data_IF_437877550202
#
_entry.id   IF_437877550202
#
_cell.length_a   1.000
_cell.length_b   1.000
_cell.length_c   1.000
_cell.angle_alpha   90.00
_cell.angle_beta   90.00
_cell.angle_gamma   90.00
#
_symmetry.space_group_name_H-M   'P 1'
#
loop_
_entity.id
_entity.type
_entity.pdbx_description
1 polymer ?
#
# COMPACT_ATOMS: atom_id res chain seq x y z
N UNK A 1 -32.55 3.74 14.85
CA UNK A 1 -31.20 3.35 14.13
C UNK A 1 -30.49 4.66 13.66
N UNK A 2 -28.90 4.52 13.97
CA UNK A 2 -28.37 6.23 14.04
C UNK A 2 -27.91 6.06 12.36
N UNK A 3 -28.49 7.08 11.64
CA UNK A 3 -27.75 7.46 10.13
C UNK A 3 -26.30 7.10 10.35
N UNK A 4 -25.85 6.09 10.13
CA UNK A 4 -24.11 6.30 9.87
C UNK A 4 -24.09 7.35 8.79
N UNK A 5 -23.57 8.35 8.65
CA UNK A 5 -23.51 8.92 7.86
C UNK A 5 -22.23 8.70 7.33
N UNK A 6 -21.64 7.77 6.07
CA UNK A 6 -20.82 7.47 5.46
C UNK A 6 -19.76 8.43 4.38
N UNK A 7 -19.18 9.32 5.91
CA UNK A 7 -18.22 10.23 5.45
C UNK A 7 -17.12 9.27 4.48
N UNK A 8 -17.04 9.90 3.28
CA UNK A 8 -16.03 9.36 2.67
C UNK A 8 -14.73 9.30 3.00
N UNK A 9 -14.10 8.86 3.68
CA UNK A 9 -12.95 9.46 4.23
C UNK A 9 -12.06 9.26 3.12
N UNK A 10 -11.54 11.08 2.59
CA UNK A 10 -10.58 11.08 1.78
C UNK A 10 -9.74 10.12 1.46
N UNK A 11 -8.83 9.21 0.93
CA UNK A 11 -8.39 8.42 0.54
C UNK A 11 -7.13 9.21 0.36
N UNK A 12 -5.59 8.89 1.56
CA UNK A 12 -4.87 9.40 1.38
C UNK A 12 -4.11 8.90 0.34
N UNK A 13 -3.45 10.32 -0.53
CA UNK A 13 -2.86 9.58 -1.79
C UNK A 13 -1.26 8.69 -1.26
N UNK A 14 -0.94 7.76 -1.30
CA UNK A 14 0.60 7.38 -1.86
C UNK A 14 1.20 7.43 -2.64
N UNK A 15 2.54 7.95 -2.03
CA UNK A 15 3.26 8.06 -3.60
C UNK A 15 3.54 6.38 -4.21
N UNK A 16 4.34 6.82 -5.56
CA UNK A 16 4.78 5.37 -5.95
C UNK A 16 5.58 4.55 -4.86
N UNK A 17 7.02 5.70 -4.56
CA UNK A 17 7.83 5.01 -3.53
C UNK A 17 7.70 4.48 -2.52
N UNK A 18 6.38 5.34 -1.55
CA UNK A 18 5.97 4.41 -0.52
C UNK A 18 5.40 3.07 -0.69
N UNK A 19 4.66 2.76 -2.08
CA UNK A 19 4.23 1.46 -2.73
C UNK A 19 5.26 0.36 -2.90
N UNK A 20 6.29 0.97 -3.37
CA UNK A 20 7.62 0.54 -3.54
C UNK A 20 8.47 0.00 -2.16
N UNK A 21 8.52 0.80 -1.16
CA UNK A 21 9.11 0.33 0.31
C UNK A 21 8.44 -0.54 0.89
N UNK A 22 6.67 -0.79 1.12
CA UNK A 22 6.20 -1.39 1.22
C UNK A 22 6.03 -2.85 0.74
N UNK A 23 6.41 -3.01 -0.76
CA UNK A 23 6.77 -3.93 -1.39
C UNK A 23 8.24 -4.90 -0.97
N UNK A 24 9.09 -3.80 -0.94
CA UNK A 24 10.42 -4.34 -0.60
C UNK A 24 10.42 -5.11 1.05
N UNK A 25 9.55 -4.44 2.18
CA UNK A 25 9.50 -4.84 3.19
C UNK A 25 8.77 -6.01 3.28
N UNK A 26 7.64 -6.66 2.80
CA UNK A 26 7.42 -7.74 2.29
C UNK A 26 8.23 -8.60 1.91
N UNK A 27 8.98 -8.20 0.93
CA UNK A 27 10.14 -9.53 0.27
C UNK A 27 11.10 -9.60 1.46
N UNK A 28 11.26 -8.75 2.29
CA UNK A 28 11.92 -8.85 3.51
C UNK A 28 11.50 -9.27 4.75
N UNK A 29 10.81 -10.62 4.42
CA UNK A 29 9.93 -10.80 5.58
C UNK A 29 9.23 -10.26 6.62
N UNK A 30 8.63 -8.85 6.27
CA UNK A 30 8.05 -8.39 7.04
C UNK A 30 6.42 -8.72 7.22
N UNK A 31 5.64 -8.91 7.82
CA UNK A 31 4.61 -8.95 8.17
C UNK A 31 3.45 -7.96 7.73
N UNK A 32 2.40 -7.84 7.20
CA UNK A 32 1.77 -7.37 6.29
C UNK A 32 0.93 -6.12 7.30
N UNK A 33 0.65 -7.12 8.28
CA UNK A 33 -0.18 -6.56 9.40
C UNK A 33 0.47 -5.44 9.96
N UNK A 34 2.24 -5.77 10.30
CA UNK A 34 2.60 -5.05 10.80
C UNK A 34 3.08 -3.70 9.79
N UNK A 35 3.26 -3.40 8.57
CA UNK A 35 2.94 -2.68 7.57
C UNK A 35 2.03 -2.07 6.86
N UNK A 36 0.59 -2.44 7.75
CA UNK A 36 -0.25 -1.89 7.38
C UNK A 36 -0.88 -0.89 8.72
N UNK A 37 -0.14 -1.30 9.73
CA UNK A 37 -0.61 -0.49 11.04
C UNK A 37 1.02 0.47 10.74
N UNK A 38 2.26 0.78 10.40
CA UNK A 38 2.92 1.77 10.28
C UNK A 38 2.53 2.98 9.13
N UNK A 39 2.28 2.35 8.26
CA UNK A 39 1.34 3.20 7.12
C UNK A 39 -0.49 3.43 7.77
N UNK A 40 -0.67 3.33 8.44
CA UNK A 40 -1.89 3.31 8.90
C UNK A 40 -3.06 3.20 7.40
N UNK A 41 -2.64 2.06 6.96
CA UNK A 41 -3.64 1.60 5.93
C UNK A 41 -4.66 0.16 6.36
N UNK A 42 -5.66 -0.04 5.49
CA UNK A 42 -5.52 -1.85 5.41
C UNK A 42 -4.89 -2.26 4.83
N UNK A 43 -4.74 -3.95 5.56
CA UNK A 43 -4.12 -5.16 4.77
C UNK A 43 -4.39 -5.15 3.69
N UNK A 44 -5.82 -5.12 3.43
CA UNK A 44 -6.67 -4.92 1.45
C UNK A 44 -5.79 -4.18 0.64
N UNK A 45 -5.63 -2.89 1.35
CA UNK A 45 -5.02 -1.63 0.73
C UNK A 45 -3.56 -2.58 -0.06
N UNK A 46 -2.87 -3.07 1.00
CA UNK A 46 -1.27 -3.42 0.67
C UNK A 46 -1.62 -4.83 -0.29
N UNK A 47 -2.58 -5.67 -0.46
CA UNK A 47 -3.03 -6.57 -1.04
C UNK A 47 -3.39 -6.08 -2.91
N UNK A 48 -3.87 -4.96 -2.99
CA UNK A 48 -4.06 -4.14 -4.11
C UNK A 48 -3.07 -3.90 -4.96
N UNK A 49 -1.91 -3.17 -4.31
CA UNK A 49 -0.50 -2.84 -4.21
C UNK A 49 0.31 -4.07 -4.84
N UNK A 50 0.63 -5.06 -4.53
CA UNK A 50 0.71 -6.31 -4.64
C UNK A 50 0.48 -6.88 -5.87
N UNK A 51 -0.80 -6.89 -6.16
CA UNK A 51 -1.81 -7.41 -8.04
C UNK A 51 -1.39 -6.62 -8.60
N UNK A 52 -1.29 -5.25 -8.61
CA UNK A 52 -0.89 -4.01 -9.25
C UNK A 52 0.89 -4.12 -9.43
N UNK A 53 1.53 -4.91 -8.84
CA UNK A 53 3.08 -4.85 -8.70
C UNK A 53 3.73 -4.48 -10.19
N UNK A 54 2.72 -5.39 -11.37
CA UNK A 54 3.44 -5.21 -12.76
C UNK A 54 3.59 -4.06 -13.54
N UNK A 55 2.74 -2.79 -12.99
CA UNK A 55 2.31 -1.61 -13.48
C UNK A 55 3.23 -0.79 -12.36
N UNK A 56 3.65 -0.98 -11.24
CA UNK A 56 4.57 -0.37 -10.79
C UNK A 56 6.57 -0.45 -10.55
N UNK A 57 6.40 -2.09 -11.16
CA UNK A 57 7.67 -2.35 -11.38
C UNK A 57 8.39 -1.95 -12.99
N UNK A 58 7.56 -1.44 -13.82
CA UNK A 58 8.17 -0.79 -15.07
C UNK A 58 8.80 0.34 -14.91
N UNK A 59 9.37 0.90 -13.41
CA UNK A 59 9.60 2.52 -13.31
C UNK A 59 11.15 2.06 -12.11
N UNK A 60 11.58 0.71 -12.21
CA UNK A 60 12.27 0.20 -11.46
C UNK A 60 13.52 -0.21 -11.69
N UNK A 61 13.70 0.07 -13.07
CA UNK A 61 14.62 -0.47 -13.67
C UNK A 61 15.27 0.66 -14.57
N UNK A 62 16.45 1.62 -14.04
CA UNK A 62 17.57 2.87 -14.79
C UNK A 62 18.19 2.91 -13.42
N UNK A 63 18.99 1.94 -12.92
CA UNK A 63 20.75 2.37 -12.91
C UNK A 63 21.28 0.65 -12.16
N UNK A 64 22.00 0.06 -13.37
CA UNK A 64 22.62 -0.28 -13.07
C UNK A 64 24.08 -0.23 -14.46
#
# INVERSE_FOLDING_TARGET
>A
MKPSSLQKQKRKAFAVKDKIDTLDRIKSNVRQSQIAKDLGVNESTIRGWKRDKACMDMHANNNK
#
